data_IF_573695129336
#
_entry.id   IF_573695129336
#
_cell.length_a   1.000
_cell.length_b   1.000
_cell.length_c   1.000
_cell.angle_alpha   90.00
_cell.angle_beta   90.00
_cell.angle_gamma   90.00
#
_symmetry.space_group_name_H-M   'P 1'
#
loop_
_entity.id
_entity.type
_entity.pdbx_description
1 polymer ?
#
# COMPACT_ATOMS: atom_id res chain seq x y z
N UNK A 1 -10.58 -17.59 2.42
CA UNK A 1 -11.53 -16.77 1.76
C UNK A 1 -10.88 -16.79 0.24
N UNK A 2 -11.81 -17.22 -0.98
CA UNK A 2 -11.70 -16.85 -2.37
C UNK A 2 -12.17 -15.38 -2.72
N UNK A 3 -11.17 -14.87 -2.99
CA UNK A 3 -11.29 -13.22 -4.13
C UNK A 3 -11.11 -13.65 -5.44
N UNK A 4 -12.68 -12.88 -5.98
CA UNK A 4 -12.77 -12.86 -7.48
C UNK A 4 -12.42 -11.94 -7.90
N UNK A 5 -12.01 -11.77 -9.14
CA UNK A 5 -11.38 -10.73 -10.03
C UNK A 5 -12.99 -9.76 -10.37
N UNK A 6 -12.93 -8.67 -10.81
CA UNK A 6 -14.19 -7.37 -10.86
C UNK A 6 -14.08 -7.45 -12.32
N UNK A 7 -14.78 -8.22 -13.13
CA UNK A 7 -15.31 -7.67 -14.36
C UNK A 7 -16.09 -6.49 -15.24
N UNK A 8 -16.12 -5.49 -15.52
CA UNK A 8 -17.46 -4.69 -15.82
C UNK A 8 -17.33 -4.83 -17.64
N UNK A 9 -18.98 -5.19 -17.71
CA UNK A 9 -19.11 -4.71 -19.49
C UNK A 9 -20.12 -3.92 -19.15
N UNK A 10 -20.79 -3.10 -20.11
CA UNK A 10 -21.68 -2.24 -19.89
C UNK A 10 -22.93 -2.11 -20.45
N UNK A 11 -23.67 -0.76 -19.43
CA UNK A 11 -24.82 -0.16 -20.43
C UNK A 11 -26.19 -1.22 -20.35
N UNK A 12 -27.07 -0.62 -20.32
CA UNK A 12 -28.73 -0.76 -20.89
C UNK A 12 -29.33 0.38 -19.71
N UNK A 13 -29.92 1.57 -20.39
CA UNK A 13 -30.82 2.28 -19.69
C UNK A 13 -31.99 1.88 -19.70
N UNK A 14 -32.62 2.14 -19.06
CA UNK A 14 -34.49 2.34 -19.43
C UNK A 14 -34.83 3.07 -18.66
N UNK A 15 -35.55 4.72 -19.39
CA UNK A 15 -36.55 5.37 -18.43
C UNK A 15 -37.58 4.74 -17.87
N UNK A 16 -38.24 5.76 -16.82
CA UNK A 16 -39.78 5.64 -16.34
C UNK A 16 -40.46 6.92 -15.89
N UNK A 17 -40.97 7.75 -16.79
CA UNK A 17 -41.10 8.70 -16.07
C UNK A 17 -42.34 8.89 -14.97
N UNK A 18 -42.32 9.35 -13.47
CA UNK A 18 -43.59 9.89 -13.34
C UNK A 18 -43.87 11.59 -12.63
N UNK A 19 -44.25 12.50 -13.21
CA UNK A 19 -44.34 13.50 -12.67
C UNK A 19 -45.53 13.54 -11.84
N UNK A 20 -45.52 14.55 -10.58
CA UNK A 20 -46.16 15.18 -9.75
C UNK A 20 -46.02 16.19 -8.80
N UNK A 21 -46.56 17.15 -9.61
CA UNK A 21 -47.25 18.53 -8.85
C UNK A 21 -46.14 19.74 -8.19
N UNK A 22 -45.57 20.60 -8.47
CA UNK A 22 -45.53 21.95 -8.06
C UNK A 22 -46.28 22.46 -6.77
N UNK A 23 -45.83 22.92 -5.61
CA UNK A 23 -46.45 23.97 -5.61
C UNK A 23 -45.55 25.40 -5.55
N UNK A 24 -45.71 26.42 -5.95
CA UNK A 24 -45.77 28.07 -6.26
C UNK A 24 -45.62 28.32 -4.41
N UNK A 25 -43.76 28.54 -4.32
CA UNK A 25 -43.45 29.75 -3.02
C UNK A 25 -42.99 30.68 -3.54
N UNK A 26 -43.36 31.61 -3.41
CA UNK A 26 -43.23 33.10 -3.58
C UNK A 26 -41.45 33.39 -3.38
N UNK A 27 -40.61 34.12 -4.52
CA UNK A 27 -40.01 34.80 -4.41
C UNK A 27 -39.61 35.67 -3.71
N UNK A 28 -38.77 35.81 -2.76
CA UNK A 28 -37.73 36.91 -1.70
C UNK A 28 -37.31 35.94 -0.51
N UNK A 29 -36.05 36.46 -0.28
CA UNK A 29 -35.32 35.62 0.83
C UNK A 29 -34.73 34.02 1.13
N UNK A 30 -33.77 34.03 -0.32
CA UNK A 30 -32.80 32.74 0.02
C UNK A 30 -31.04 33.22 -0.96
N UNK A 31 -30.87 34.41 -1.00
CA UNK A 31 -29.44 34.60 -1.52
C UNK A 31 -28.37 34.39 -0.11
N UNK A 32 -28.36 33.63 0.06
CA UNK A 32 -27.13 32.94 1.10
C UNK A 32 -26.79 31.54 1.19
N UNK A 33 -25.34 31.57 0.07
CA UNK A 33 -24.32 30.64 0.54
C UNK A 33 -24.63 29.19 0.75
N UNK A 34 -24.26 28.35 0.72
CA UNK A 34 -23.88 26.96 0.72
C UNK A 34 -23.11 26.17 -0.50
N UNK A 35 -22.03 26.82 -1.22
CA UNK A 35 -20.90 26.24 -1.87
C UNK A 35 -20.14 25.08 -0.91
N UNK A 36 -20.16 24.04 -1.05
CA UNK A 36 -18.93 22.99 0.24
C UNK A 36 -17.55 23.23 0.12
N UNK A 37 -16.87 23.97 0.79
CA UNK A 37 -15.84 24.27 0.79
C UNK A 37 -14.82 23.48 -0.26
N UNK A 38 -14.45 24.15 -1.10
CA UNK A 38 -13.54 23.52 -2.27
C UNK A 38 -12.00 23.01 -1.48
N UNK A 39 -12.04 21.87 -1.30
CA UNK A 39 -10.84 21.26 -0.64
C UNK A 39 -10.26 22.46 -1.22
N UNK A 40 -9.00 22.65 -0.74
CA UNK A 40 -7.73 23.46 -1.17
C UNK A 40 -6.67 22.31 -1.54
N UNK A 41 -6.82 21.75 -3.40
CA UNK A 41 -6.03 21.33 -3.71
C UNK A 41 -4.31 21.63 -3.39
N UNK A 42 -3.48 20.30 -2.80
CA UNK A 42 -1.75 21.19 -2.62
C UNK A 42 -1.43 21.51 -3.48
N UNK A 43 -0.27 22.66 -3.65
CA UNK A 43 0.45 22.68 -4.77
C UNK A 43 0.83 21.36 -5.17
N UNK A 44 1.12 21.87 -6.92
CA UNK A 44 1.06 20.53 -8.09
C UNK A 44 2.36 19.22 -7.44
N UNK A 45 3.49 20.04 -6.78
CA UNK A 45 4.86 19.74 -6.43
C UNK A 45 4.86 19.17 -5.10
N UNK A 46 3.99 19.35 -4.17
CA UNK A 46 4.58 19.46 -2.42
C UNK A 46 4.97 18.14 -2.04
N UNK A 47 4.83 16.53 -2.96
CA UNK A 47 4.76 15.13 -2.74
C UNK A 47 5.41 14.24 -3.68
N UNK A 48 5.95 15.07 -4.39
CA UNK A 48 6.36 14.12 -5.59
C UNK A 48 7.61 13.08 -5.10
N UNK A 49 8.08 13.34 -4.06
CA UNK A 49 9.22 12.17 -3.67
C UNK A 49 8.82 11.67 -2.15
N UNK A 50 9.03 10.40 -1.86
CA UNK A 50 9.08 9.99 -0.39
C UNK A 50 10.16 10.86 -0.13
N UNK A 51 9.81 11.05 1.30
CA UNK A 51 10.65 11.32 2.57
C UNK A 51 11.30 10.61 3.86
N UNK A 52 12.12 10.63 4.68
CA UNK A 52 12.58 9.93 5.49
C UNK A 52 11.30 10.41 7.09
N UNK A 53 10.99 9.08 7.09
CA UNK A 53 10.57 9.77 8.76
C UNK A 53 11.37 9.60 9.98
N UNK A 54 11.32 10.96 10.50
CA UNK A 54 12.59 10.83 11.43
C UNK A 54 11.66 10.80 13.07
N UNK A 55 12.17 9.96 13.84
CA UNK A 55 11.31 10.13 15.68
C UNK A 55 11.73 10.83 16.14
N UNK A 56 10.94 11.43 16.92
CA UNK A 56 11.68 11.79 18.18
C UNK A 56 13.13 11.40 18.79
N UNK A 57 12.96 9.82 18.77
CA UNK A 57 14.33 9.75 19.59
C UNK A 57 14.50 8.41 18.97
N UNK A 58 15.35 8.41 18.45
CA UNK A 58 15.53 7.13 17.31
C UNK A 58 15.65 5.59 18.39
N UNK A 59 15.78 5.56 20.00
CA UNK A 59 15.45 4.50 20.46
C UNK A 59 13.90 4.37 20.75
N UNK A 60 12.94 5.40 20.02
CA UNK A 60 11.83 4.96 20.35
C UNK A 60 10.93 4.11 19.23
N UNK A 61 10.61 2.59 19.89
CA UNK A 61 9.42 1.75 18.67
C UNK A 61 8.56 2.33 18.11
N UNK A 62 7.92 2.16 17.13
CA UNK A 62 6.55 2.12 15.97
C UNK A 62 5.17 2.47 17.65
N UNK A 63 5.35 1.55 18.12
CA UNK A 63 4.00 1.55 19.53
C UNK A 63 4.37 2.51 20.12
N UNK A 64 5.37 3.03 20.27
CA UNK A 64 5.71 4.35 21.80
C UNK A 64 5.46 5.69 20.91
N UNK A 65 5.52 5.91 19.52
CA UNK A 65 5.04 6.74 18.36
C UNK A 65 3.43 7.12 17.80
N UNK A 66 3.03 5.83 17.52
CA UNK A 66 1.57 5.88 17.10
C UNK A 66 0.76 4.76 18.26
N UNK A 67 -0.27 5.45 18.32
CA UNK A 67 -1.28 4.24 19.55
C UNK A 67 -2.27 4.42 18.72
N UNK A 68 -2.70 3.25 19.04
CA UNK A 68 -3.77 2.69 18.90
C UNK A 68 -5.49 3.73 19.27
N UNK A 69 -5.64 4.14 17.63
CA UNK A 69 -6.95 5.17 17.97
C UNK A 69 -8.12 4.95 17.31
N UNK A 70 -8.87 5.23 17.45
CA UNK A 70 -10.57 5.15 16.31
C UNK A 70 -10.63 6.24 15.55
N UNK A 71 -10.28 6.91 14.71
CA UNK A 71 -10.69 7.86 14.18
C UNK A 71 -12.28 7.84 13.55
N UNK A 72 -12.82 8.99 13.97
CA UNK A 72 -14.38 9.34 13.33
C UNK A 72 -14.39 8.95 11.77
N UNK A 73 -15.03 8.34 11.47
CA UNK A 73 -15.59 7.78 10.01
C UNK A 73 -14.73 6.19 9.24
N UNK A 74 -13.74 6.22 10.11
CA UNK A 74 -12.85 5.17 9.50
C UNK A 74 -12.95 3.85 10.03
N UNK A 75 -13.21 2.71 9.17
CA UNK A 75 -13.54 1.25 9.54
C UNK A 75 -12.67 0.43 10.55
N UNK A 76 -12.57 1.32 11.70
CA UNK A 76 -11.58 0.11 12.39
C UNK A 76 -10.35 1.25 12.73
N UNK A 77 -10.26 0.78 14.21
CA UNK A 77 -8.29 1.21 14.52
C UNK A 77 -7.34 1.43 13.80
N UNK A 78 -6.38 2.56 14.13
CA UNK A 78 -5.84 2.57 13.41
C UNK A 78 -4.41 2.99 14.02
N UNK A 79 -3.05 2.76 13.62
CA UNK A 79 -1.78 3.26 15.05
C UNK A 79 -1.34 5.27 14.21
N UNK A 80 -2.01 5.64 15.27
CA UNK A 80 -2.28 7.42 14.70
C UNK A 80 -0.97 8.14 15.70
N UNK A 81 -0.65 9.35 15.19
CA UNK A 81 0.46 9.88 15.37
C UNK A 81 -0.37 11.64 15.39
N UNK A 82 -0.63 12.26 16.28
CA UNK A 82 -1.33 13.87 16.36
C UNK A 82 -2.41 13.72 14.87
N UNK A 83 -3.47 12.88 15.24
CA UNK A 83 -4.65 12.46 14.82
C UNK A 83 -4.50 12.58 12.96
N UNK A 84 -3.40 12.71 12.48
CA UNK A 84 -3.10 13.47 11.39
C UNK A 84 -2.23 12.43 10.31
N UNK A 85 -1.16 11.52 10.47
CA UNK A 85 -0.22 10.43 10.76
C UNK A 85 -0.80 9.05 10.88
N UNK A 86 -0.60 8.05 9.67
CA UNK A 86 -0.78 6.72 10.15
C UNK A 86 0.17 5.78 10.14
N UNK A 87 0.51 5.16 10.70
CA UNK A 87 1.61 4.05 10.33
C UNK A 87 1.01 2.81 10.28
N UNK A 88 1.73 1.92 8.71
CA UNK A 88 1.36 0.73 8.92
C UNK A 88 3.18 0.29 8.32
N UNK A 89 2.65 -0.63 8.74
CA UNK A 89 4.25 -1.82 8.92
C UNK A 89 3.86 -2.93 7.17
N UNK A 90 5.34 -2.96 6.79
CA UNK A 90 5.55 -4.08 5.52
C UNK A 90 6.54 -4.72 5.78
N UNK A 91 6.63 -6.14 4.83
CA UNK A 91 7.68 -7.04 5.46
C UNK A 91 7.00 -7.81 4.19
N UNK A 92 8.31 -8.47 3.79
CA UNK A 92 8.87 -9.51 2.71
C UNK A 92 9.53 -10.55 3.40
N UNK A 93 8.57 -11.97 2.90
CA UNK A 93 9.83 -12.92 3.19
C UNK A 93 10.08 -14.07 1.81
N UNK A 94 11.16 -14.48 1.83
CA UNK A 94 11.24 -15.51 0.81
C UNK A 94 12.14 -16.58 1.88
N UNK A 95 10.72 -17.58 1.30
CA UNK A 95 11.59 -19.17 2.39
C UNK A 95 12.60 -19.71 1.64
N UNK A 96 13.16 -20.54 2.16
CA UNK A 96 14.66 -21.31 1.42
C UNK A 96 13.68 -22.73 0.64
N UNK A 97 14.16 -23.79 0.07
CA UNK A 97 13.63 -24.88 0.07
C UNK A 97 13.93 -25.78 1.03
N UNK A 98 13.10 -26.68 1.52
CA UNK A 98 13.42 -27.77 2.12
C UNK A 98 12.91 -29.41 1.46
N UNK A 99 14.34 -29.92 1.22
CA UNK A 99 13.84 -30.98 0.66
C UNK A 99 12.88 -32.32 1.36
N UNK A 100 12.23 -33.21 0.88
CA UNK A 100 11.49 -34.32 1.66
C UNK A 100 12.51 -35.07 2.44
N UNK A 101 13.34 -34.90 3.47
CA UNK A 101 14.49 -35.17 3.74
C UNK A 101 14.87 -34.63 4.63
N UNK A 102 14.42 -33.69 4.62
CA UNK A 102 15.22 -32.25 5.64
C UNK A 102 16.15 -31.31 4.97
N UNK A 103 16.92 -31.89 3.72
CA UNK A 103 18.24 -31.47 3.13
C UNK A 103 17.90 -29.95 2.93
N UNK A 104 18.77 -28.94 3.34
CA UNK A 104 18.51 -27.53 2.42
C UNK A 104 18.94 -27.57 0.99
N UNK A 105 18.20 -27.71 0.10
CA UNK A 105 18.45 -27.72 -1.06
C UNK A 105 18.90 -26.01 -1.30
N UNK A 106 20.06 -25.13 -2.18
CA UNK A 106 20.48 -24.88 -1.91
C UNK A 106 19.71 -23.81 -3.58
N UNK A 107 19.01 -23.64 -3.66
CA UNK A 107 17.87 -22.99 -4.74
C UNK A 107 16.73 -22.22 -4.55
N UNK A 108 16.55 -21.05 -5.44
CA UNK A 108 15.47 -20.45 -5.18
C UNK A 108 14.38 -20.59 -6.03
N UNK A 109 13.50 -21.83 -4.85
CA UNK A 109 12.11 -22.40 -5.09
C UNK A 109 11.84 -22.46 -4.19
N UNK A 110 11.85 -21.67 -2.53
CA UNK A 110 11.07 -21.38 -1.63
C UNK A 110 9.94 -20.63 -2.35
N UNK A 111 8.85 -20.63 -1.67
CA UNK A 111 8.07 -18.88 -1.79
C UNK A 111 7.75 -18.20 -1.27
N UNK A 112 7.65 -16.96 -1.99
CA UNK A 112 7.91 -15.35 -1.36
C UNK A 112 6.46 -15.30 -0.96
N UNK A 113 6.20 -14.56 0.47
CA UNK A 113 5.34 -13.96 1.27
C UNK A 113 5.37 -12.33 1.19
N UNK A 114 4.54 -12.03 0.80
CA UNK A 114 4.61 -10.45 1.58
C UNK A 114 3.30 -9.93 2.35
N UNK A 115 3.36 -9.27 3.48
CA UNK A 115 2.58 -8.84 4.43
C UNK A 115 2.41 -7.44 5.14
N UNK A 116 1.39 -6.54 5.41
CA UNK A 116 1.62 -5.73 5.57
C UNK A 116 0.11 -5.68 6.89
N UNK A 117 0.66 -4.65 7.91
CA UNK A 117 -0.18 -4.79 8.88
C UNK A 117 -0.50 -2.88 9.20
N UNK A 118 -2.04 -2.70 8.88
CA UNK A 118 -2.25 -1.55 8.79
C UNK A 118 -3.35 -1.08 9.94
N UNK A 119 -3.38 -1.95 10.82
CA UNK A 119 -4.18 -1.39 11.79
C UNK A 119 -3.86 -2.20 13.30
N UNK A 120 -3.86 -2.40 14.36
CA UNK A 120 -4.07 -2.81 16.05
C UNK A 120 -4.88 -3.76 15.69
N UNK A 121 -4.25 -5.21 16.13
CA UNK A 121 -5.59 -6.40 16.10
C UNK A 121 -6.36 -6.10 17.20
N UNK A 122 -7.61 -6.97 17.30
CA UNK A 122 -8.20 -7.07 17.94
C UNK A 122 -9.72 -6.77 18.12
N UNK A 123 -9.60 -5.76 16.74
CA UNK A 123 -10.66 -5.53 16.16
C UNK A 123 -11.66 -6.39 15.72
N UNK A 124 -12.96 -6.39 15.72
CA UNK A 124 -13.66 -7.57 15.32
C UNK A 124 -15.03 -6.82 14.71
N UNK A 125 -15.73 -7.23 13.69
CA UNK A 125 -16.70 -6.61 12.29
C UNK A 125 -17.03 -7.71 12.45
N UNK A 126 -18.56 -7.81 12.60
CA UNK A 126 -19.69 -8.46 12.18
C UNK A 126 -19.21 -10.11 13.04
N UNK A 127 -18.40 -10.26 14.13
CA UNK A 127 -18.28 -10.89 14.96
C UNK A 127 -16.99 -11.75 14.14
N UNK A 128 -16.26 -11.62 13.31
CA UNK A 128 -15.39 -11.88 12.60
C UNK A 128 -13.89 -11.05 13.54
N UNK A 129 -12.96 -11.44 14.45
CA UNK A 129 -11.65 -10.36 14.57
C UNK A 129 -10.52 -10.68 13.61
N UNK A 130 -9.65 -9.42 13.81
CA UNK A 130 -9.04 -9.13 12.66
C UNK A 130 -8.04 -8.71 13.52
N UNK A 131 -6.43 -9.31 12.84
CA UNK A 131 -5.07 -8.98 13.66
C UNK A 131 -4.84 -7.85 12.90
N UNK A 132 -5.47 -7.22 11.95
CA UNK A 132 -4.64 -6.13 11.01
C UNK A 132 -3.92 -6.25 10.26
N UNK A 133 -3.49 -7.26 9.68
CA UNK A 133 -2.55 -7.89 8.81
C UNK A 133 -3.06 -8.32 7.24
N UNK A 134 -2.59 -8.63 6.22
CA UNK A 134 -2.86 -8.34 5.24
C UNK A 134 -1.87 -9.46 4.41
N UNK A 135 -2.01 -10.99 4.82
CA UNK A 135 -0.49 -11.37 3.80
C UNK A 135 -1.14 -12.18 2.90
N UNK A 136 -0.05 -12.10 1.23
CA UNK A 136 -0.43 -12.65 0.67
C UNK A 136 0.97 -13.44 -0.25
N UNK A 137 1.30 -14.19 -0.99
CA UNK A 137 2.05 -14.98 -1.38
C UNK A 137 2.54 -13.69 -2.84
N UNK A 138 4.07 -13.89 -3.18
CA UNK A 138 4.33 -12.72 -4.44
C UNK A 138 3.91 -12.97 -5.21
N UNK A 139 3.35 -12.91 -6.29
CA UNK A 139 3.14 -12.92 -7.59
C UNK A 139 4.41 -13.99 -8.45
N UNK A 140 4.06 -14.81 -9.05
CA UNK A 140 4.93 -15.35 -10.17
C UNK A 140 5.07 -14.65 -11.48
N UNK A 141 4.65 -13.10 -11.39
CA UNK A 141 4.40 -12.23 -12.53
C UNK A 141 4.65 -10.81 -12.16
N UNK A 142 5.90 -10.08 -12.81
CA UNK A 142 5.72 -8.68 -12.03
C UNK A 142 4.44 -8.22 -12.96
N UNK A 143 4.34 -6.39 -12.68
CA UNK A 143 3.69 -5.98 -13.02
C UNK A 143 3.95 -5.50 -14.53
N UNK A 144 2.92 -5.73 -15.88
CA UNK A 144 3.24 -5.68 -17.03
C UNK A 144 3.85 -4.10 -17.24
N UNK A 145 5.39 -4.20 -17.83
CA UNK A 145 5.79 -3.07 -17.74
C UNK A 145 6.28 -3.29 -19.32
N UNK A 146 6.13 -1.67 -20.61
CA UNK A 146 7.03 -1.79 -21.44
C UNK A 146 8.61 -1.93 -21.30
N UNK A 147 9.09 -2.31 -20.43
CA UNK A 147 10.53 -2.55 -20.21
C UNK A 147 10.66 -4.03 -20.43
N UNK A 148 9.59 -4.69 -19.78
CA UNK A 148 9.59 -6.04 -19.32
C UNK A 148 8.49 -7.36 -20.18
N UNK A 149 8.53 -6.40 -21.26
CA UNK A 149 6.99 -7.98 -22.56
C UNK A 149 8.34 -8.84 -22.61
N UNK A 150 8.22 -9.72 -22.16
CA UNK A 150 8.66 -11.10 -22.37
C UNK A 150 9.76 -11.37 -21.12
N UNK A 151 10.69 -10.64 -20.70
CA UNK A 151 11.10 -11.44 -19.47
C UNK A 151 9.92 -11.44 -18.07
N UNK A 152 9.99 -13.43 -17.86
CA UNK A 152 10.12 -13.77 -16.89
C UNK A 152 10.57 -13.39 -15.43
N UNK A 153 9.96 -12.75 -14.52
CA UNK A 153 10.62 -11.90 -13.77
C UNK A 153 10.74 -13.09 -12.30
N UNK A 154 11.63 -14.02 -12.61
CA UNK A 154 11.43 -15.54 -11.48
C UNK A 154 12.05 -15.44 -10.49
N UNK A 155 11.71 -14.44 -9.72
CA UNK A 155 12.88 -14.26 -8.76
C UNK A 155 11.97 -13.84 -7.47
N UNK A 156 11.74 -15.41 -6.79
CA UNK A 156 11.10 -14.73 -5.49
C UNK A 156 12.81 -14.11 -4.37
N UNK A 157 12.67 -13.24 -4.43
CA UNK A 157 13.41 -13.05 -3.55
C UNK A 157 12.64 -11.91 -2.04
N UNK A 158 13.90 -11.29 -1.03
CA UNK A 158 13.46 -11.04 0.17
C UNK A 158 12.61 -9.30 -0.05
N UNK A 159 13.77 -8.60 -1.12
CA UNK A 159 13.71 -7.50 -1.38
C UNK A 159 12.74 -7.61 -2.29
N UNK A 160 12.20 -7.61 -3.33
CA UNK A 160 10.93 -8.45 -4.22
C UNK A 160 9.51 -8.11 -3.56
N UNK A 161 9.44 -9.07 -2.60
CA UNK A 161 8.35 -9.35 -1.51
C UNK A 161 7.90 -8.18 -0.71
N UNK A 162 9.17 -7.70 -0.16
CA UNK A 162 9.26 -6.26 0.63
C UNK A 162 8.89 -4.80 0.03
N UNK A 163 9.22 -4.99 -1.06
CA UNK A 163 8.44 -3.73 -1.73
C UNK A 163 7.19 -3.77 -2.87
N UNK A 164 7.12 -5.38 -2.80
CA UNK A 164 5.53 -5.92 -3.31
C UNK A 164 4.62 -4.99 -1.70
N UNK A 165 4.91 -5.49 -1.12
CA UNK A 165 4.14 -5.09 0.11
C UNK A 165 3.52 -4.31 0.61
N UNK A 166 4.89 -3.03 0.59
CA UNK A 166 5.18 -1.94 0.87
C UNK A 166 4.11 -1.16 -0.59
N UNK A 167 3.92 -1.88 -1.76
CA UNK A 167 3.19 -1.09 -2.61
C UNK A 167 1.78 -1.27 -2.14
N UNK A 168 1.38 -2.76 -1.95
CA UNK A 168 0.47 -3.08 -1.75
C UNK A 168 -0.69 -2.65 -0.12
N UNK A 169 0.07 -2.18 0.86
CA UNK A 169 0.02 -1.33 1.83
C UNK A 169 -0.24 0.45 1.17
N UNK A 170 -0.09 0.22 0.73
CA UNK A 170 -0.02 1.85 -0.01
C UNK A 170 -1.03 1.96 -0.67
N UNK A 171 -1.66 1.40 -1.96
CA UNK A 171 -2.59 0.88 -2.22
C UNK A 171 -3.76 0.23 -2.00
N UNK A 172 -3.65 -0.07 -0.47
CA UNK A 172 -4.76 -1.19 0.22
C UNK A 172 -6.49 0.18 0.95
N UNK A 173 -5.80 1.19 1.32
CA UNK A 173 -6.65 2.10 1.56
C UNK A 173 -6.58 3.37 0.75
N UNK A 174 -7.96 4.08 0.48
CA UNK A 174 -8.00 5.37 0.19
C UNK A 174 -7.50 6.19 1.59
N UNK A 175 -6.43 6.41 1.91
CA UNK A 175 -5.58 7.32 2.75
C UNK A 175 -6.22 8.56 3.14
N UNK A 176 -6.53 8.96 2.00
CA UNK A 176 -6.87 10.75 1.68
C UNK A 176 -8.32 10.35 2.25
N UNK A 177 -9.40 9.55 1.79
CA UNK A 177 -10.72 9.43 2.18
C UNK A 177 -10.94 9.36 3.80
N UNK A 178 -9.74 8.52 4.21
CA UNK A 178 -9.75 8.37 5.67
C UNK A 178 -9.20 9.75 6.46
N UNK A 179 -9.11 10.91 5.94
CA UNK A 179 -8.14 12.05 6.46
C UNK A 179 -7.43 11.87 6.98
N UNK A 180 -6.45 11.12 6.65
CA UNK A 180 -4.78 11.23 6.84
C UNK A 180 -3.97 12.17 5.75
N UNK A 181 -3.05 13.03 6.60
CA UNK A 181 -2.32 14.04 5.52
C UNK A 181 -0.60 13.17 5.25
N UNK A 182 -0.66 11.83 6.46
CA UNK A 182 0.72 11.69 5.53
C UNK A 182 0.27 9.70 6.19
N UNK A 183 0.53 9.04 5.64
CA UNK A 183 1.12 7.34 5.82
C UNK A 183 2.40 6.99 6.27
N UNK A 184 2.82 6.75 6.96
CA UNK A 184 4.67 6.43 7.59
C UNK A 184 4.69 4.93 7.15
N UNK A 185 5.44 4.46 6.47
CA UNK A 185 5.47 3.01 5.82
C UNK A 185 6.74 2.68 7.03
N UNK A 186 6.42 1.85 7.64
CA UNK A 186 7.70 0.77 8.56
C UNK A 186 8.02 -0.40 8.10
N UNK A 187 9.65 -0.13 7.78
CA UNK A 187 10.01 -1.37 7.15
C UNK A 187 11.33 -1.53 7.75
N UNK A 188 11.77 -2.92 7.68
CA UNK A 188 13.20 -3.37 7.86
C UNK A 188 14.26 -3.39 7.36
N UNK A 189 14.17 -3.06 5.28
CA UNK A 189 14.84 -3.18 4.86
C UNK A 189 15.61 -1.66 4.29
N UNK A 190 16.51 -1.65 4.50
CA UNK A 190 17.52 -0.30 4.41
C UNK A 190 17.71 -0.25 2.52
N UNK A 191 17.43 -1.16 1.90
CA UNK A 191 17.21 -1.25 0.76
C UNK A 191 15.90 -0.44 0.05
N UNK A 192 14.45 -1.01 0.87
CA UNK A 192 13.24 -0.22 0.67
C UNK A 192 13.59 0.90 0.80
N UNK A 193 13.74 1.09 2.06
CA UNK A 193 13.90 2.90 2.64
C UNK A 193 14.60 3.74 2.28
N UNK A 194 16.08 3.45 1.27
CA UNK A 194 16.88 4.24 0.96
C UNK A 194 16.66 4.25 -0.68
N UNK A 195 15.96 2.73 -1.12
CA UNK A 195 15.53 3.13 -2.69
C UNK A 195 14.57 4.08 -2.87
N UNK A 196 13.26 3.86 -1.65
CA UNK A 196 11.83 4.63 -2.06
C UNK A 196 12.39 6.23 -1.28
N UNK A 197 13.18 6.76 -0.82
CA UNK A 197 13.79 8.17 -0.77
C UNK A 197 14.95 8.51 -1.17
N UNK A 198 15.81 8.34 -1.74
CA UNK A 198 16.58 8.61 -2.69
C UNK A 198 16.78 7.97 -4.20
N UNK A 199 17.61 6.24 -4.21
CA UNK A 199 17.96 5.69 -5.04
C UNK A 199 17.37 5.96 -6.28
N UNK A 200 15.66 5.92 -6.32
CA UNK A 200 14.61 5.19 -6.84
C UNK A 200 14.12 6.40 -7.85
N UNK A 201 14.54 7.59 -7.58
CA UNK A 201 14.19 9.11 -8.33
C UNK A 201 15.46 9.41 -8.92
N UNK A 202 16.87 8.88 -9.08
CA UNK A 202 18.08 9.16 -9.23
C UNK A 202 18.17 8.11 -10.83
N UNK A 203 17.95 7.00 -10.44
CA UNK A 203 17.39 5.56 -11.39
C UNK A 203 16.77 6.59 -12.65
N UNK A 204 15.30 6.85 -12.07
CA UNK A 204 14.44 7.33 -13.22
C UNK A 204 15.15 8.31 -13.99
N UNK A 205 15.71 9.41 -13.48
CA UNK A 205 16.58 9.94 -14.53
C UNK A 205 17.59 9.78 -14.97
N UNK A 206 18.26 8.80 -14.66
CA UNK A 206 19.30 8.11 -15.45
C UNK A 206 18.73 6.72 -16.15
N UNK A 207 17.55 7.02 -16.58
CA UNK A 207 17.06 5.82 -17.79
C UNK A 207 16.84 4.24 -17.20
N UNK A 208 16.73 4.24 -15.59
CA UNK A 208 17.06 2.90 -14.87
C UNK A 208 17.90 2.37 -15.22
N UNK A 209 19.42 3.07 -15.12
CA UNK A 209 20.49 2.31 -14.76
C UNK A 209 21.15 2.52 -13.47
N UNK A 210 22.24 1.69 -12.80
CA UNK A 210 22.97 1.41 -12.23
C UNK A 210 24.21 2.55 -12.21
N UNK A 211 24.86 3.21 -11.05
CA UNK A 211 26.15 3.39 -11.46
C UNK A 211 27.52 2.74 -12.14
N UNK A 212 26.89 1.64 -12.38
CA UNK A 212 27.89 0.58 -13.08
C UNK A 212 27.48 0.43 -14.58
N UNK A 213 26.29 1.33 -15.11
CA UNK A 213 25.23 0.85 -16.13
C UNK A 213 24.57 -0.31 -16.54
N UNK A 214 24.73 -1.37 -15.08
CA UNK A 214 23.59 -2.15 -15.39
C UNK A 214 21.81 -1.83 -14.81
N UNK A 215 21.40 -2.84 -15.62
CA UNK A 215 19.75 -2.54 -15.41
C UNK A 215 19.69 -2.58 -13.75
N UNK A 216 18.50 -2.09 -13.37
CA UNK A 216 18.22 -1.91 -11.30
C UNK A 216 17.43 -2.82 -11.56
N UNK A 217 17.93 -3.71 -10.11
CA UNK A 217 16.82 -4.72 -9.74
C UNK A 217 15.33 -4.45 -9.45
N UNK A 218 14.35 -4.83 -9.49
CA UNK A 218 12.95 -4.81 -8.79
C UNK A 218 12.33 -2.98 -9.98
N UNK A 219 13.11 -3.09 -11.03
CA UNK A 219 12.38 -1.90 -11.83
C UNK A 219 11.29 -1.71 -11.92
N UNK A 220 10.30 -3.04 -12.35
CA UNK A 220 9.02 -2.87 -12.38
C UNK A 220 8.02 -2.30 -11.02
N UNK A 221 8.42 -2.86 -9.74
CA UNK A 221 7.95 -2.63 -8.39
C UNK A 221 8.12 -1.17 -8.44
N UNK A 222 9.51 -0.91 -8.57
CA UNK A 222 9.76 0.42 -8.51
C UNK A 222 9.23 1.30 -9.38
N UNK A 223 8.78 1.36 -10.34
CA UNK A 223 8.31 2.18 -11.54
C UNK A 223 6.69 2.25 -10.82
N UNK A 224 5.94 1.06 -10.28
CA UNK A 224 4.31 0.95 -9.77
C UNK A 224 4.58 2.27 -8.32
N UNK A 225 5.34 1.44 -7.45
CA UNK A 225 5.76 2.15 -6.61
C UNK A 225 5.67 4.01 -6.34
N UNK A 226 6.36 4.36 -7.42
CA UNK A 226 6.70 5.47 -7.93
C UNK A 226 5.20 6.50 -7.92
N UNK A 227 4.56 5.65 -9.22
CA UNK A 227 3.01 6.05 -9.41
C UNK A 227 1.72 6.12 -8.29
N UNK A 228 2.21 5.09 -7.37
CA UNK A 228 1.41 5.02 -6.10
C UNK A 228 1.51 6.34 -5.43
N UNK A 229 3.05 6.75 -5.01
CA UNK A 229 3.29 8.03 -4.29
C UNK A 229 2.88 9.18 -4.98
N UNK A 230 2.97 9.14 -6.33
CA UNK A 230 2.99 10.63 -7.02
C UNK A 230 1.16 10.65 -7.11
N UNK A 231 0.61 9.55 -7.27
CA UNK A 231 -1.02 9.69 -6.89
C UNK A 231 -1.39 9.97 -5.85
N UNK A 232 -1.09 9.40 -4.67
CA UNK A 232 -1.25 10.02 -3.01
C UNK A 232 -0.76 11.30 -2.67
N UNK A 233 0.13 11.60 -3.43
CA UNK A 233 0.57 12.88 -3.49
C UNK A 233 -0.08 14.22 -3.71
N UNK A 234 -0.60 13.67 -4.93
CA UNK A 234 -1.70 14.74 -5.96
C UNK A 234 -3.25 14.52 -4.89
N UNK A 235 -3.28 13.20 -4.07
CA UNK A 235 -4.48 13.72 -3.40
C UNK A 235 -4.04 13.66 -1.81
N UNK A 236 -3.09 14.49 -1.75
CA UNK A 236 -2.44 15.79 -0.43
C UNK A 236 -1.79 14.62 0.61
N UNK A 237 -1.65 13.24 0.63
CA UNK A 237 -1.07 12.24 1.35
C UNK A 237 0.50 12.31 0.92
N UNK A 238 1.43 12.70 2.18
CA UNK A 238 2.41 12.48 2.22
C UNK A 238 3.19 11.27 2.30
N UNK A 239 3.76 10.07 1.75
CA UNK A 239 4.64 8.96 1.74
C UNK A 239 5.72 9.10 2.64
N UNK A 240 6.14 8.92 3.79
CA UNK A 240 7.23 8.62 4.54
C UNK A 240 7.81 7.29 4.67
N UNK A 241 9.07 7.31 5.10
CA UNK A 241 9.40 5.93 4.78
C UNK A 241 10.13 5.62 6.24
N UNK A 242 9.98 4.86 7.31
CA UNK A 242 10.85 4.50 8.00
C UNK A 242 11.55 3.34 8.29
N UNK A 243 12.44 3.35 8.53
CA UNK A 243 13.45 1.82 8.78
C UNK A 243 13.26 1.70 10.18
N UNK A 244 12.77 0.57 10.99
CA UNK A 244 12.89 -0.24 11.99
C UNK A 244 13.45 -1.05 12.04
N UNK A 245 13.92 -1.60 13.26
CA UNK A 245 14.36 -2.87 13.34
C UNK A 245 13.23 -4.05 13.35
N UNK A 246 13.91 -5.70 13.03
CA UNK A 246 12.95 -6.45 12.42
C UNK A 246 12.13 -6.64 13.75
N UNK A 247 12.51 -6.81 14.84
CA UNK A 247 12.10 -7.27 15.98
C UNK A 247 10.49 -6.44 16.32
N UNK A 248 10.63 -5.03 15.81
CA UNK A 248 9.76 -3.97 15.98
C UNK A 248 8.58 -4.02 14.33
N UNK A 249 8.75 -5.49 13.92
CA UNK A 249 8.35 -5.35 12.32
C UNK A 249 6.65 -6.58 12.38
N UNK A 250 5.72 -5.69 13.28
CA UNK A 250 4.70 -6.56 13.59
C UNK A 250 4.20 -7.32 12.28
N UNK A 251 4.56 -7.08 11.03
CA UNK A 251 4.25 -7.63 9.35
C UNK A 251 5.19 -9.03 9.31
N UNK A 252 6.11 -9.14 10.36
CA UNK A 252 6.97 -10.30 9.48
C UNK A 252 6.67 -11.76 9.23
N UNK A 253 5.43 -11.58 10.93
CA UNK A 253 5.16 -13.09 10.78
C UNK A 253 3.99 -13.32 9.86
N UNK A 254 3.17 -12.47 9.21
CA UNK A 254 2.11 -12.39 8.13
C UNK A 254 2.73 -12.70 6.77
N UNK A 255 3.97 -12.34 6.87
CA UNK A 255 5.06 -12.74 5.86
C UNK A 255 5.47 -13.92 5.57
N UNK A 256 6.00 -14.55 6.51
CA UNK A 256 6.44 -15.44 6.75
C UNK A 256 5.05 -16.74 6.03
N UNK A 257 3.86 -16.93 6.78
CA UNK A 257 2.65 -17.30 6.66
C UNK A 257 2.29 -17.24 5.41
N UNK A 258 2.57 -16.03 4.68
CA UNK A 258 2.54 -16.20 3.38
C UNK A 258 2.76 -16.81 2.37
N UNK A 259 4.31 -16.81 2.67
CA UNK A 259 5.43 -17.40 1.88
C UNK A 259 4.75 -18.74 1.84
N UNK A 260 4.27 -19.58 2.63
CA UNK A 260 3.88 -21.01 2.76
C UNK A 260 2.21 -21.21 2.04
N UNK A 261 1.65 -19.91 1.67
CA UNK A 261 0.34 -19.85 0.97
C UNK A 261 0.68 -21.15 -0.98
N UNK A 262 -0.15 -21.38 -1.42
CA UNK A 262 -0.11 -22.48 -2.70
C UNK A 262 0.12 -20.98 -3.87
N UNK A 263 1.03 -21.46 -4.37
CA UNK A 263 1.07 -20.47 -5.65
C UNK A 263 -0.35 -20.57 -6.39
N UNK A 264 -0.72 -19.31 -7.22
CA UNK A 264 -1.69 -19.35 -8.06
C UNK A 264 -1.00 -18.46 -8.98
N UNK A 265 -1.16 -19.26 -10.77
CA UNK A 265 -0.79 -18.75 -11.48
C UNK A 265 -2.02 -16.99 -11.45
N UNK A 266 -0.74 -15.92 -10.79
CA UNK A 266 -1.69 -14.91 -10.23
C UNK A 266 -0.54 -13.57 -11.44
N UNK A 267 -1.79 -12.86 -12.19
CA UNK A 267 -0.88 -11.90 -12.50
C UNK A 267 -0.70 -10.63 -11.40
N UNK A 268 0.05 -9.94 -11.30
CA UNK A 268 0.12 -8.69 -10.60
C UNK A 268 -1.17 -7.53 -10.84
N UNK A 269 -1.80 -7.71 -9.03
CA UNK A 269 -2.78 -6.59 -8.92
C UNK A 269 -2.98 -5.81 -8.14
N UNK A 270 -3.50 -4.82 -8.32
CA UNK A 270 -4.10 -3.89 -7.58
C UNK A 270 -4.72 -4.45 -5.96
N UNK A 271 -3.68 -4.32 -4.71
CA UNK A 271 -4.72 -4.25 -3.66
C UNK A 271 -5.60 -3.70 -2.91
N UNK A 272 -6.73 -3.38 -3.11
CA UNK A 272 -7.64 -2.94 -2.53
C UNK A 272 -8.71 -3.56 -1.19
N UNK A 273 -8.30 -2.71 -0.39
CA UNK A 273 -9.30 -2.76 1.17
C UNK A 273 -10.86 -2.45 0.68
N UNK A 274 -11.95 -3.72 1.18
CA UNK A 274 -13.18 -3.11 0.74
C UNK A 274 -13.18 -1.43 0.98
N UNK A 275 -13.95 -0.70 -0.16
CA UNK A 275 -14.48 0.84 0.72
C UNK A 275 -15.71 0.77 1.08
N UNK A 276 -15.81 1.53 2.18
CA UNK A 276 -17.59 1.37 2.85
C UNK A 276 -17.76 2.36 3.01
#
# INVERSE_FOLDING_TARGET
MRFTPYNPSPYSSKTTTHALRTPTITDKDAHSQLHPPKKKVPPKHRFEKCALFVPPKNTMGPGCIFAPAQPEGVPGPRFVRGGKQVLVFAAGFCGEKRGGDGEVEGGNGGGAGCAFTFRPPGWSRKGVFHDGTVGFRLESRGPPTPALRGSVVDVHTNERAELRAVIAALQFRRWDVEGWESVVVAVDSEYVVGGATEMVWRWREKKWRTVRKKVVLNRDLWEVLIQVVERMGRDGVEVLFWKIRKEDNVACGGARDASLLKEVDGEFTEYRGIEM
#
